data_IF_046482968690
#
_entry.id   IF_046482968690
#
_cell.length_a   1.000
_cell.length_b   1.000
_cell.length_c   1.000
_cell.angle_alpha   90.00
_cell.angle_beta   90.00
_cell.angle_gamma   90.00
#
_symmetry.space_group_name_H-M   'P 1'
#
loop_
_entity.id
_entity.type
_entity.pdbx_description
1 polymer ?
#
# COMPACT_ATOMS: atom_id res chain seq x y z
N UNK A 1 -5.98 4.47 -19.27
CA UNK A 1 -6.53 3.80 -17.91
C UNK A 1 -5.26 4.90 -16.88
N UNK A 2 -5.84 5.48 -15.92
CA UNK A 2 -4.91 6.38 -15.05
C UNK A 2 -4.28 5.47 -14.07
N UNK A 3 -2.86 5.33 -14.17
CA UNK A 3 -2.01 4.77 -12.91
C UNK A 3 -1.79 5.97 -11.65
N UNK A 4 -1.13 5.19 -10.10
CA UNK A 4 -1.07 5.77 -9.54
C UNK A 4 0.28 5.07 -8.99
N UNK A 5 1.58 5.96 -8.80
CA UNK A 5 2.48 5.47 -7.92
C UNK A 5 1.84 5.83 -6.30
N UNK A 6 2.45 4.74 -5.33
CA UNK A 6 1.95 5.05 -4.03
C UNK A 6 3.02 4.60 -2.98
N UNK A 7 2.64 5.41 -1.97
CA UNK A 7 3.98 5.32 -0.89
C UNK A 7 2.99 4.93 0.42
N UNK A 8 3.10 3.19 1.12
CA UNK A 8 2.53 3.26 2.39
C UNK A 8 3.97 3.12 3.52
N UNK A 9 3.02 3.34 4.33
CA UNK A 9 4.17 3.40 5.71
C UNK A 9 3.72 2.15 6.55
N UNK A 10 4.43 1.17 7.22
CA UNK A 10 3.73 0.61 8.42
C UNK A 10 4.25 0.70 9.90
N UNK A 11 4.02 1.12 11.29
CA UNK A 11 4.87 1.68 11.96
C UNK A 11 5.24 0.14 12.80
N UNK A 12 4.74 -0.72 12.85
CA UNK A 12 4.56 -2.13 13.16
C UNK A 12 6.07 -2.51 12.73
N UNK A 13 6.06 -2.38 11.07
CA UNK A 13 7.58 -2.74 10.63
C UNK A 13 8.50 -1.61 10.33
N UNK A 14 8.46 -0.47 10.96
CA UNK A 14 9.16 0.49 10.45
C UNK A 14 9.43 0.33 9.08
N UNK A 15 8.56 0.21 8.04
CA UNK A 15 9.31 0.12 6.38
C UNK A 15 8.23 0.67 5.56
N UNK A 16 8.56 1.07 4.54
CA UNK A 16 7.73 1.88 3.06
C UNK A 16 7.72 0.96 2.72
N UNK A 17 6.66 0.80 2.00
CA UNK A 17 6.25 -0.24 0.92
C UNK A 17 5.67 0.86 -0.20
N UNK A 18 6.64 1.25 -1.62
CA UNK A 18 6.22 1.83 -2.63
C UNK A 18 5.63 0.92 -3.69
N UNK A 19 4.17 1.38 -4.16
CA UNK A 19 4.10 0.25 -5.65
C UNK A 19 3.08 1.47 -6.51
N UNK A 20 2.61 0.62 -7.73
CA UNK A 20 1.64 0.95 -8.65
C UNK A 20 0.06 0.59 -8.76
N UNK A 21 -0.92 1.49 -8.91
CA UNK A 21 -2.17 1.04 -9.21
C UNK A 21 -2.75 1.75 -9.69
N UNK A 22 -4.05 0.91 -10.35
CA UNK A 22 -5.29 2.15 -10.75
C UNK A 22 -6.07 2.78 -10.17
N UNK A 23 -6.02 1.95 -8.45
CA UNK A 23 -6.46 1.91 -7.57
C UNK A 23 -6.09 2.09 -6.48
N UNK A 24 -5.82 2.77 -5.79
CA UNK A 24 -4.81 3.17 -4.53
C UNK A 24 -5.78 2.71 -3.00
N UNK A 25 -7.38 3.52 -3.43
CA UNK A 25 -8.00 2.37 -1.99
C UNK A 25 -8.27 1.18 -2.39
N UNK A 26 -8.42 0.38 -3.00
CA UNK A 26 -8.43 -0.56 -3.25
C UNK A 26 -7.01 -1.49 -2.79
N UNK A 27 -6.03 -1.07 -3.48
CA UNK A 27 -4.99 -1.54 -3.25
C UNK A 27 -4.53 -1.57 -1.90
N UNK A 28 -4.98 -0.45 -1.36
CA UNK A 28 -4.55 -0.24 0.71
C UNK A 28 -5.45 -1.25 1.13
N UNK A 29 -6.75 -1.51 1.04
CA UNK A 29 -7.81 -2.64 1.40
C UNK A 29 -6.90 -3.91 1.78
N UNK A 30 -6.21 -4.39 0.21
CA UNK A 30 -6.04 -5.44 -0.01
C UNK A 30 -4.56 -5.54 1.23
N UNK A 31 -3.91 -4.48 1.16
CA UNK A 31 -2.81 -5.00 2.44
C UNK A 31 -3.35 -4.66 3.62
N UNK A 32 -4.36 -4.29 3.96
CA UNK A 32 -5.09 -4.18 5.26
C UNK A 32 -5.66 -5.73 5.49
N UNK A 33 -6.05 -6.37 4.65
CA UNK A 33 -6.38 -7.76 4.46
C UNK A 33 -5.41 -9.00 4.81
N UNK A 34 -6.16 -10.00 5.06
CA UNK A 34 -5.06 -11.45 5.18
C UNK A 34 -4.93 -11.81 3.60
N UNK A 35 -3.60 -11.58 3.30
CA UNK A 35 -3.23 -12.52 2.08
C UNK A 35 -1.92 -13.11 2.69
N UNK A 36 -1.24 -13.99 1.53
CA UNK A 36 0.20 -14.76 1.43
C UNK A 36 1.23 -13.52 1.11
N UNK A 37 2.21 -12.90 1.60
CA UNK A 37 3.15 -11.82 0.96
C UNK A 37 4.11 -11.44 2.47
N UNK A 38 4.98 -10.36 1.59
CA UNK A 38 5.29 -9.86 2.61
C UNK A 38 4.61 -8.89 3.65
N UNK A 39 3.66 -7.92 2.63
CA UNK A 39 2.82 -6.90 3.37
C UNK A 39 1.76 -7.18 3.92
N UNK A 40 2.04 -8.85 4.03
CA UNK A 40 0.65 -9.46 5.05
C UNK A 40 0.82 -9.15 6.51
N UNK A 41 2.33 -9.43 6.81
CA UNK A 41 3.21 -9.07 7.83
C UNK A 41 2.05 -8.12 8.90
N UNK A 42 2.10 -7.08 8.33
CA UNK A 42 1.14 -6.05 9.17
C UNK A 42 0.16 -5.44 8.79
N UNK A 43 -0.63 -4.77 9.35
CA UNK A 43 -1.84 -4.44 9.28
C UNK A 43 -2.35 -2.43 9.51
N UNK A 44 -1.21 -2.25 9.82
CA UNK A 44 -1.21 -0.72 10.15
C UNK A 44 -0.76 -0.19 9.01
N UNK A 45 -0.71 -0.40 7.85
CA UNK A 45 -0.60 0.26 6.65
C UNK A 45 -1.09 1.64 6.21
N UNK A 46 -0.47 2.62 5.85
CA UNK A 46 -1.03 3.87 6.46
C UNK A 46 -0.54 4.67 4.98
N UNK A 47 -1.46 5.18 3.85
CA UNK A 47 -1.18 5.75 2.72
C UNK A 47 -0.45 7.12 2.99
N UNK A 48 1.19 7.29 2.69
CA UNK A 48 1.49 8.77 3.00
C UNK A 48 1.70 9.39 1.73
N UNK A 49 1.88 8.66 0.42
CA UNK A 49 1.64 9.58 -0.53
C UNK A 49 1.04 9.16 -1.81
N UNK A 50 0.15 9.63 -2.88
CA UNK A 50 -0.06 8.86 -3.95
C UNK A 50 0.27 10.27 -4.92
N UNK A 51 0.45 10.12 -6.43
CA UNK A 51 0.82 10.61 -7.91
C UNK A 51 0.37 9.67 -8.49
N UNK A 52 -0.26 10.47 -9.92
CA UNK A 52 -0.83 10.30 -11.01
C UNK A 52 0.34 10.20 -12.14
N UNK A 53 0.35 9.22 -13.03
CA UNK A 53 1.11 9.18 -13.90
C UNK A 53 0.11 8.37 -15.36
#
# INVERSE_FOLDING_TARGET
MEYFVYILYSQTLDKYYVGSTEDVSHRLREHLWNHKGFTSRAKDWELKYSEFF
#
